data_IF_011843529185
#
_entry.id   IF_011843529185
#
_cell.length_a   1.000
_cell.length_b   1.000
_cell.length_c   1.000
_cell.angle_alpha   90.00
_cell.angle_beta   90.00
_cell.angle_gamma   90.00
#
_symmetry.space_group_name_H-M   'P 1'
#
loop_
_entity.id
_entity.type
_entity.pdbx_description
1 polymer ?
#
# COMPACT_ATOMS: atom_id res chain seq x y z
N UNK A 1 -18.70 -19.88 -4.62
CA UNK A 1 -17.80 -19.19 -4.65
C UNK A 1 -16.67 -19.33 -3.74
N UNK A 2 -16.66 -20.31 -2.91
CA UNK A 2 -15.47 -20.80 -2.14
C UNK A 2 -13.98 -20.94 -2.79
N UNK A 3 -14.77 -22.09 -3.69
CA UNK A 3 -14.15 -23.08 -4.85
C UNK A 3 -13.31 -22.11 -5.93
N UNK A 4 -13.66 -21.11 -6.30
CA UNK A 4 -13.11 -20.64 -7.45
C UNK A 4 -11.98 -19.27 -6.81
N UNK A 5 -12.02 -18.97 -5.67
CA UNK A 5 -11.33 -18.13 -5.12
C UNK A 5 -9.83 -18.78 -4.74
N UNK A 6 -10.13 -19.84 -4.00
CA UNK A 6 -9.02 -20.95 -3.84
C UNK A 6 -8.35 -21.25 -5.06
N UNK A 7 -9.09 -21.52 -6.22
CA UNK A 7 -8.59 -21.72 -7.61
C UNK A 7 -7.15 -20.66 -8.06
N UNK A 8 -7.65 -19.53 -7.74
CA UNK A 8 -7.23 -18.68 -8.47
C UNK A 8 -6.15 -18.13 -7.37
N UNK A 9 -5.64 -18.33 -5.99
CA UNK A 9 -4.80 -18.78 -5.33
C UNK A 9 -3.81 -19.55 -5.37
N UNK A 10 -4.01 -21.14 -5.92
CA UNK A 10 -4.07 -21.87 -6.05
C UNK A 10 -2.80 -21.77 -7.66
N UNK A 11 -3.56 -21.20 -8.77
CA UNK A 11 -3.20 -21.20 -9.79
C UNK A 11 -1.66 -20.50 -10.16
N UNK A 12 -1.66 -19.35 -8.95
CA UNK A 12 -0.40 -19.08 -8.66
C UNK A 12 0.48 -19.54 -7.63
N UNK A 13 0.29 -20.84 -7.38
CA UNK A 13 1.15 -20.88 -6.07
C UNK A 13 1.02 -20.03 -4.70
N UNK A 14 0.21 -19.25 -4.68
CA UNK A 14 -0.66 -18.70 -3.35
C UNK A 14 -0.13 -19.68 -2.16
N UNK A 15 0.65 -19.92 -0.62
CA UNK A 15 0.45 -20.62 0.11
C UNK A 15 -0.80 -20.29 1.00
N UNK A 16 -1.80 -20.44 0.20
CA UNK A 16 -3.35 -19.95 0.95
C UNK A 16 -3.86 -21.19 1.84
N UNK A 17 -4.05 -20.89 3.39
CA UNK A 17 -3.89 -21.23 4.38
C UNK A 17 -5.61 -21.35 4.76
N UNK A 18 -6.11 -20.28 4.47
CA UNK A 18 -7.17 -19.63 5.08
C UNK A 18 -7.95 -18.61 4.61
N UNK A 19 -9.12 -18.62 4.40
CA UNK A 19 -9.78 -17.25 4.13
C UNK A 19 -11.15 -16.84 5.03
N UNK A 20 -10.84 -15.74 5.32
CA UNK A 20 -11.83 -15.01 6.78
C UNK A 20 -12.74 -13.90 5.93
N UNK A 21 -14.40 -13.68 6.44
CA UNK A 21 -14.95 -13.06 6.44
C UNK A 21 -15.39 -12.15 7.60
N UNK A 22 -14.87 -10.69 7.65
CA UNK A 22 -14.71 -9.94 8.59
C UNK A 22 -16.11 -9.10 8.25
N UNK A 23 -16.80 -8.94 9.74
CA UNK A 23 -17.84 -7.59 9.70
C UNK A 23 -17.54 -6.53 10.07
N UNK A 24 -17.06 -6.15 8.48
CA UNK A 24 -16.67 -4.63 8.50
C UNK A 24 -17.71 -3.53 8.55
N UNK A 25 -19.06 -3.67 8.60
CA UNK A 25 -20.30 -3.20 8.34
C UNK A 25 -20.49 -2.63 10.12
N UNK A 26 -20.03 -3.42 11.14
CA UNK A 26 -20.14 -3.09 12.11
C UNK A 26 -19.57 -1.85 12.75
N UNK A 27 -18.72 -1.45 11.94
CA UNK A 27 -17.66 0.00 12.16
C UNK A 27 -17.91 0.79 11.10
N UNK A 28 -18.27 1.11 9.59
CA UNK A 28 -18.33 1.26 8.70
C UNK A 28 -18.82 0.82 7.30
N UNK A 29 -18.96 1.53 6.84
CA UNK A 29 -19.62 0.82 5.08
C UNK A 29 -18.42 0.54 4.38
N UNK A 30 -17.09 1.26 4.76
CA UNK A 30 -16.02 0.59 3.96
C UNK A 30 -16.02 -0.46 3.87
N UNK A 31 -15.72 -0.75 2.31
CA UNK A 31 -15.43 -2.11 1.49
C UNK A 31 -13.77 -2.10 1.53
N UNK A 32 -13.19 -3.16 1.44
CA UNK A 32 -11.93 -3.53 2.10
C UNK A 32 -11.48 -5.25 1.52
N UNK A 33 -10.48 -5.12 1.37
CA UNK A 33 -10.13 -6.72 1.07
C UNK A 33 -8.41 -7.14 0.90
N UNK A 34 -7.26 -7.10 2.14
CA UNK A 34 -6.41 -7.72 2.18
C UNK A 34 -5.94 -8.84 2.47
N UNK A 35 -4.82 -9.19 2.51
CA UNK A 35 -3.65 -10.32 2.50
C UNK A 35 -2.93 -9.75 4.09
N UNK A 36 -2.64 -11.28 4.93
CA UNK A 36 -1.60 -11.57 5.93
C UNK A 36 -1.33 -12.58 6.17
N UNK A 37 -0.11 -12.59 6.94
CA UNK A 37 0.85 -14.03 7.13
C UNK A 37 2.21 -14.13 6.86
N UNK A 38 2.48 -15.02 7.86
CA UNK A 38 4.38 -15.40 7.46
C UNK A 38 4.53 -16.49 6.53
N UNK A 39 5.49 -16.47 5.91
CA UNK A 39 6.18 -17.76 5.20
C UNK A 39 5.07 -18.33 4.76
N UNK A 40 4.83 -19.69 4.53
CA UNK A 40 3.82 -20.74 4.14
C UNK A 40 2.49 -20.52 4.49
N UNK A 41 1.85 -19.56 5.78
CA UNK A 41 0.88 -19.66 6.63
C UNK A 41 0.18 -17.94 6.16
N UNK A 42 -0.34 -18.24 4.76
CA UNK A 42 -1.06 -17.02 3.97
C UNK A 42 -2.31 -16.82 3.92
N UNK A 43 -2.83 -16.07 4.57
CA UNK A 43 -4.61 -16.00 4.82
C UNK A 43 -5.01 -14.53 3.47
N UNK A 44 -6.39 -14.71 3.62
CA UNK A 44 -6.85 -14.11 3.10
C UNK A 44 -8.13 -13.11 4.08
N UNK A 45 -8.47 -11.95 3.84
CA UNK A 45 -9.67 -11.23 4.41
C UNK A 45 -10.49 -10.05 4.05
N UNK A 46 -11.57 -10.31 3.93
CA UNK A 46 -12.27 -9.71 2.84
C UNK A 46 -13.59 -9.22 3.85
N UNK A 47 -13.87 -7.83 3.06
CA UNK A 47 -14.89 -7.38 4.57
C UNK A 47 -16.73 -7.69 3.91
N UNK A 48 -17.20 -8.08 4.78
CA UNK A 48 -18.98 -8.27 4.27
C UNK A 48 -19.55 -7.16 3.88
N UNK A 49 -18.84 -6.04 3.76
CA UNK A 49 -19.34 -4.65 3.30
C UNK A 49 -19.15 -5.17 1.40
N UNK A 50 -17.83 -5.36 1.10
CA UNK A 50 -17.57 -5.98 -0.39
C UNK A 50 -17.91 -6.82 -1.00
N UNK A 51 -18.55 -7.94 -0.40
CA UNK A 51 -19.26 -8.71 -0.43
C UNK A 51 -20.86 -8.29 -0.99
N UNK A 52 -21.06 -7.37 -0.53
CA UNK A 52 -22.51 -7.19 -0.72
C UNK A 52 -22.39 -5.82 -1.67
N UNK A 53 -20.98 -5.17 -2.22
CA UNK A 53 -21.31 -4.34 -2.98
C UNK A 53 -20.80 -4.65 -4.43
N UNK A 54 -19.60 -5.57 -4.70
CA UNK A 54 -19.45 -6.25 -5.98
C UNK A 54 -19.31 -7.59 -6.03
N UNK A 55 -19.54 -7.68 -7.43
CA UNK A 55 -20.18 -9.50 -7.92
C UNK A 55 -18.95 -10.26 -7.64
N UNK A 56 -19.49 -11.48 -7.77
CA UNK A 56 -18.40 -12.56 -7.33
C UNK A 56 -17.06 -12.71 -8.57
N UNK A 57 -17.16 -12.02 -9.83
CA UNK A 57 -15.78 -12.17 -10.72
C UNK A 57 -15.13 -10.58 -10.47
N UNK A 58 -15.83 -9.73 -9.59
CA UNK A 58 -15.06 -8.24 -9.24
C UNK A 58 -14.26 -8.95 -7.77
N UNK A 59 -14.65 -9.25 -7.34
CA UNK A 59 -14.04 -9.81 -6.30
C UNK A 59 -12.91 -10.87 -6.31
N UNK A 60 -12.71 -11.73 -7.28
CA UNK A 60 -11.50 -12.32 -7.92
C UNK A 60 -10.77 -11.43 -8.79
N UNK A 61 -11.10 -10.01 -9.14
CA UNK A 61 -10.62 -9.05 -9.96
C UNK A 61 -9.43 -8.53 -8.70
N UNK A 62 -10.09 -8.62 -8.12
CA UNK A 62 -9.73 -7.67 -6.75
C UNK A 62 -8.80 -8.52 -6.16
N UNK A 63 -9.21 -9.67 -5.76
CA UNK A 63 -8.13 -10.84 -5.14
C UNK A 63 -6.99 -10.56 -5.95
N UNK A 64 -7.04 -10.73 -7.84
CA UNK A 64 -5.76 -10.62 -8.30
C UNK A 64 -5.02 -9.92 -8.22
N UNK A 65 -5.61 -8.34 -8.02
CA UNK A 65 -4.76 -7.58 -7.53
C UNK A 65 -3.93 -7.63 -6.23
N UNK A 66 -4.62 -7.86 -5.15
CA UNK A 66 -4.37 -8.48 -3.85
C UNK A 66 -3.10 -9.08 -3.85
N UNK A 67 -2.80 -10.48 -5.01
CA UNK A 67 -2.15 -11.32 -5.35
C UNK A 67 -1.18 -11.11 -5.75
N UNK A 68 -1.09 -9.94 -6.71
CA UNK A 68 0.03 -8.99 -7.41
C UNK A 68 0.96 -8.52 -6.22
N UNK A 69 0.34 -7.51 -5.14
CA UNK A 69 1.21 -7.32 -4.06
C UNK A 69 2.20 -8.57 -3.76
N UNK A 70 1.54 -9.79 -3.58
CA UNK A 70 2.42 -10.61 -2.95
C UNK A 70 3.22 -11.00 -4.09
N UNK A 71 3.23 -11.40 -5.70
CA UNK A 71 3.41 -12.14 -6.18
C UNK A 71 4.62 -11.08 -6.78
N UNK A 72 5.14 -10.26 -6.64
CA UNK A 72 5.69 -8.57 -7.19
C UNK A 72 6.77 -8.48 -5.34
N UNK A 73 6.08 -9.11 -4.64
CA UNK A 73 6.89 -9.32 -3.06
C UNK A 73 6.96 -7.47 -2.63
N UNK A 74 6.26 -6.59 -2.96
CA UNK A 74 6.02 -5.07 -2.72
C UNK A 74 5.47 -4.78 -1.18
N UNK A 75 5.43 -6.23 -0.25
CA UNK A 75 5.24 -6.06 1.24
C UNK A 75 6.94 -6.26 1.43
N UNK A 76 7.01 -7.21 0.77
CA UNK A 76 8.68 -7.23 1.32
C UNK A 76 9.87 -6.22 1.23
N UNK A 77 9.16 -5.53 -0.28
CA UNK A 77 10.58 -4.38 -1.22
C UNK A 77 9.68 -3.15 0.33
N UNK A 78 8.50 -3.08 0.81
CA UNK A 78 8.15 -1.94 1.59
C UNK A 78 8.66 -2.31 2.86
N UNK A 79 8.77 -3.93 3.54
CA UNK A 79 9.67 -4.01 4.96
C UNK A 79 11.21 -3.48 5.12
N UNK A 80 11.95 -3.86 4.06
CA UNK A 80 13.51 -3.52 3.93
C UNK A 80 13.65 -2.48 3.78
N UNK A 81 13.05 -1.50 3.26
CA UNK A 81 12.98 -0.10 2.63
C UNK A 81 12.50 0.65 4.44
N UNK A 82 11.36 0.11 4.67
CA UNK A 82 11.70 0.75 6.30
C UNK A 82 12.48 0.49 7.38
N UNK A 83 12.95 -1.06 7.68
CA UNK A 83 14.43 -1.15 8.41
C UNK A 83 15.34 -0.17 7.44
N UNK A 84 15.82 0.21 6.76
CA UNK A 84 16.48 1.32 6.21
C UNK A 84 16.26 2.63 6.44
N UNK A 85 14.77 3.01 6.26
CA UNK A 85 14.77 4.00 6.88
C UNK A 85 15.28 4.24 8.40
N UNK A 86 14.84 3.36 9.11
CA UNK A 86 15.25 3.33 10.47
C UNK A 86 16.46 3.41 10.77
N UNK A 87 16.84 2.24 10.16
CA UNK A 87 18.69 2.37 9.83
C UNK A 87 19.04 3.81 9.87
N UNK A 88 18.40 4.32 9.57
CA UNK A 88 19.37 5.26 8.77
C UNK A 88 19.31 6.68 9.69
N UNK A 89 17.68 7.01 10.07
CA UNK A 89 17.51 7.85 11.16
C UNK A 89 18.11 7.51 12.66
N UNK A 90 18.35 6.41 12.94
CA UNK A 90 19.31 6.22 14.16
C UNK A 90 21.01 6.01 14.18
N UNK A 91 21.09 5.85 12.90
CA UNK A 91 22.53 5.83 12.67
C UNK A 91 22.57 7.90 12.22
N UNK A 92 22.19 8.66 11.62
CA UNK A 92 22.32 10.20 12.03
C UNK A 92 21.82 10.28 13.36
N UNK A 93 21.43 10.03 13.86
CA UNK A 93 21.05 10.26 15.25
C UNK A 93 22.54 10.59 16.51
N UNK A 94 22.73 9.07 15.96
CA UNK A 94 24.29 8.48 16.45
C UNK A 94 25.39 9.75 16.09
N UNK A 95 25.38 10.08 15.15
CA UNK A 95 26.51 11.28 14.61
C UNK A 95 26.29 12.31 15.25
N UNK A 96 24.65 12.71 15.58
CA UNK A 96 24.50 13.55 16.34
C UNK A 96 24.32 13.82 18.12
N UNK A 97 24.74 12.61 18.65
CA UNK A 97 24.75 12.59 20.18
C UNK A 97 25.51 13.62 20.56
N UNK A 98 27.03 13.67 20.50
CA UNK A 98 27.64 14.60 20.68
C UNK A 98 27.74 16.51 20.49
N UNK A 99 26.44 16.58 19.39
CA UNK A 99 26.45 17.94 19.23
C UNK A 99 25.47 18.99 20.47
N UNK A 100 26.06 19.62 20.69
CA UNK A 100 25.62 20.69 21.97
C UNK A 100 24.48 21.51 21.64
N UNK A 101 24.60 22.19 20.10
CA UNK A 101 24.15 23.46 19.51
C UNK A 101 22.53 23.08 18.86
N UNK A 102 22.18 21.48 19.01
CA UNK A 102 20.62 21.41 18.68
C UNK A 102 20.02 21.54 20.04
N UNK A 103 20.48 21.09 20.92
CA UNK A 103 19.94 21.05 22.64
C UNK A 103 19.74 21.88 23.35
N UNK A 104 20.93 22.61 23.41
CA UNK A 104 20.98 24.17 23.47
C UNK A 104 20.15 25.44 23.65
N UNK A 105 19.68 24.63 22.16
CA UNK A 105 19.01 26.11 21.25
C UNK A 105 17.44 25.94 21.77
N UNK A 106 17.49 24.98 22.55
CA UNK A 106 16.10 24.28 23.23
C UNK A 106 16.13 24.30 25.30
N UNK A 107 17.21 25.32 25.28
CA UNK A 107 17.47 25.05 26.99
C UNK A 107 17.86 24.24 27.73
N UNK A 108 18.29 23.40 26.87
CA UNK A 108 18.81 21.85 27.66
C UNK A 108 20.47 22.12 27.57
N UNK A 109 20.95 21.80 28.85
CA UNK A 109 22.54 22.20 28.90
C UNK A 109 22.94 20.83 28.65
N UNK A 110 24.27 20.81 28.44
CA UNK A 110 24.83 19.62 28.07
C UNK A 110 24.87 18.52 28.79
N UNK A 111 25.33 18.40 30.05
CA UNK A 111 25.09 17.63 31.14
C UNK A 111 24.03 17.00 31.56
N UNK A 112 22.70 17.29 31.03
CA UNK A 112 21.07 17.57 31.34
C UNK A 112 20.28 17.10 30.51
N UNK A 113 20.81 16.64 29.30
CA UNK A 113 20.05 16.35 28.01
C UNK A 113 19.32 14.59 28.35
N UNK A 114 17.96 14.75 28.61
CA UNK A 114 17.35 13.12 28.57
C UNK A 114 17.65 12.86 27.08
N UNK A 115 17.87 11.49 26.74
CA UNK A 115 18.05 10.67 25.74
C UNK A 115 17.08 10.83 25.16
N UNK A 116 15.36 10.92 25.47
CA UNK A 116 14.37 10.95 24.41
C UNK A 116 14.19 12.23 24.31
N UNK A 117 14.52 13.35 24.92
CA UNK A 117 14.29 14.55 24.63
C UNK A 117 15.33 14.79 23.32
N UNK A 118 16.69 14.66 23.11
CA UNK A 118 17.14 14.58 22.20
C UNK A 118 17.04 13.63 21.25
N UNK A 119 16.30 12.78 21.13
CA UNK A 119 15.93 12.06 20.00
C UNK A 119 14.95 12.45 19.51
N UNK A 120 14.11 13.14 19.78
CA UNK A 120 12.45 13.69 19.45
C UNK A 120 13.15 15.00 19.25
N UNK A 121 14.04 16.01 19.41
CA UNK A 121 14.55 17.24 18.96
C UNK A 121 15.15 16.69 17.58
N UNK A 122 16.10 16.07 17.34
CA UNK A 122 16.54 15.19 16.47
C UNK A 122 15.99 14.90 15.30
N UNK A 123 14.73 13.74 15.38
CA UNK A 123 13.67 13.51 14.58
C UNK A 123 12.83 14.56 14.18
N UNK A 124 12.40 15.78 15.11
CA UNK A 124 11.71 16.72 14.72
C UNK A 124 12.26 17.84 13.91
N UNK A 125 13.51 18.16 14.10
CA UNK A 125 14.15 19.35 13.36
C UNK A 125 15.16 19.06 12.17
N UNK A 126 16.09 18.03 12.74
CA UNK A 126 17.13 17.95 12.24
C UNK A 126 16.53 16.51 10.84
N UNK A 127 15.99 15.95 10.96
CA UNK A 127 15.34 14.29 10.45
C UNK A 127 14.01 15.19 9.19
N UNK A 128 13.47 15.64 10.12
CA UNK A 128 11.92 16.19 9.11
C UNK A 128 12.28 16.61 7.57
N UNK A 129 12.66 17.56 7.40
CA UNK A 129 12.88 18.04 6.06
C UNK A 129 13.80 16.48 5.26
N UNK A 130 14.46 15.87 5.65
CA UNK A 130 14.55 14.45 4.94
C UNK A 130 13.79 14.07 5.04
N UNK A 131 13.03 13.32 6.42
CA UNK A 131 11.57 12.68 6.28
C UNK A 131 10.84 13.42 4.75
N UNK A 132 10.44 14.63 4.67
CA UNK A 132 9.56 15.05 3.57
C UNK A 132 10.10 14.26 2.21
N UNK A 133 11.26 14.28 2.15
CA UNK A 133 11.95 14.10 0.76
C UNK A 133 11.74 12.50 0.51
N UNK A 134 11.96 11.76 2.08
CA UNK A 134 11.43 10.46 1.78
C UNK A 134 10.36 9.76 1.93
N UNK A 135 9.81 10.47 2.33
CA UNK A 135 8.17 9.88 2.48
C UNK A 135 7.89 10.41 1.18
N UNK A 136 7.81 11.64 0.43
CA UNK A 136 7.43 12.02 -1.28
C UNK A 136 8.38 10.79 -1.90
N UNK A 137 9.23 10.42 -1.91
CA UNK A 137 9.57 8.92 -2.63
C UNK A 137 9.10 7.65 -2.42
N UNK A 138 8.82 7.32 -1.05
CA UNK A 138 7.73 6.33 -0.92
C UNK A 138 6.53 6.31 -1.16
N UNK A 139 5.94 7.64 -1.17
CA UNK A 139 4.42 7.64 -1.96
C UNK A 139 4.55 7.22 -3.29
N UNK A 140 5.63 7.64 -4.20
CA UNK A 140 6.26 7.28 -5.74
C UNK A 140 5.76 5.80 -5.86
N UNK A 141 6.68 5.58 -4.93
CA UNK A 141 6.79 3.41 -4.72
C UNK A 141 5.74 3.04 -4.36
N UNK A 142 4.90 3.37 -3.79
CA UNK A 142 3.75 2.92 -3.58
C UNK A 142 2.84 2.73 -4.63
N UNK A 143 2.43 3.95 -5.14
CA UNK A 143 1.99 4.41 -6.75
C UNK A 143 2.73 3.39 -7.64
N UNK A 144 3.31 3.09 -7.79
CA UNK A 144 4.45 2.58 -8.78
C UNK A 144 3.77 0.38 -8.68
N UNK A 145 4.05 0.90 -7.04
CA UNK A 145 3.50 -1.17 -6.35
C UNK A 145 1.74 -0.99 -7.37
N UNK A 146 0.59 -0.22 -6.72
CA UNK A 146 -0.18 -0.03 -7.67
C UNK A 146 -0.57 -0.49 -8.85
N UNK A 147 0.06 0.26 -9.78
CA UNK A 147 -0.04 0.32 -11.25
C UNK A 147 0.63 -1.21 -11.78
N UNK A 148 1.49 -1.75 -11.12
CA UNK A 148 2.51 -3.04 -11.16
C UNK A 148 1.13 -4.24 -10.33
N UNK A 149 0.18 -4.06 -9.46
CA UNK A 149 -0.38 -4.84 -9.28
C UNK A 149 -1.56 -4.92 -10.25
N UNK A 150 -1.90 -3.72 -10.56
CA UNK A 150 -3.20 -3.73 -11.60
C UNK A 150 -2.56 -4.59 -12.95
N UNK A 151 -1.71 -4.37 -13.55
CA UNK A 151 -1.26 -4.99 -14.51
C UNK A 151 -1.30 -6.68 -14.24
N UNK A 152 -0.87 -6.59 -13.48
CA UNK A 152 -0.77 -8.10 -12.57
C UNK A 152 -1.91 -9.30 -12.80
N UNK A 153 -3.04 -8.59 -12.62
CA UNK A 153 -4.52 -8.91 -12.11
C UNK A 153 -4.96 -9.11 -13.65
N UNK A 154 -4.74 -8.12 -14.33
CA UNK A 154 -5.05 -7.86 -15.97
C UNK A 154 -4.29 -9.07 -16.59
N UNK A 155 -3.10 -8.97 -16.33
CA UNK A 155 -2.39 -10.51 -16.95
C UNK A 155 -2.65 -11.78 -16.63
N UNK A 156 -3.61 -12.25 -15.24
CA UNK A 156 -4.31 -13.31 -14.97
C UNK A 156 -5.36 -13.18 -15.99
N UNK A 157 -5.89 -12.75 -17.17
CA UNK A 157 -6.96 -12.45 -17.76
C UNK A 157 -8.19 -12.01 -16.85
N UNK A 158 -8.15 -11.01 -15.62
CA UNK A 158 -9.00 -10.58 -15.01
C UNK A 158 -9.99 -9.35 -15.89
N UNK A 159 -11.10 -9.29 -15.84
CA UNK A 159 -11.82 -8.91 -16.89
C UNK A 159 -12.68 -7.34 -16.29
N UNK A 160 -12.65 -7.87 -15.25
CA UNK A 160 -14.02 -7.00 -14.06
C UNK A 160 -12.89 -6.08 -13.39
N UNK A 161 -12.08 -6.22 -12.70
CA UNK A 161 -10.95 -5.41 -12.03
C UNK A 161 -11.20 -3.55 -12.26
N UNK A 162 -11.50 -2.66 -13.17
CA UNK A 162 -12.24 -1.75 -13.78
C UNK A 162 -13.31 -1.17 -12.97
N UNK A 163 -14.33 -2.42 -13.18
CA UNK A 163 -16.07 -2.50 -13.13
C UNK A 163 -15.71 -2.33 -11.16
N UNK A 164 -14.90 -2.97 -10.66
CA UNK A 164 -14.75 -3.68 -8.93
C UNK A 164 -14.14 -2.57 -8.34
N UNK A 165 -13.19 -1.90 -8.62
CA UNK A 165 -12.76 -0.54 -8.18
C UNK A 165 -13.45 0.74 -8.42
N UNK A 166 -14.02 0.69 -9.73
CA UNK A 166 -15.28 1.60 -9.86
C UNK A 166 -16.34 1.67 -8.54
N UNK A 167 -16.92 0.75 -8.45
CA UNK A 167 -17.83 0.13 -7.01
C UNK A 167 -17.49 0.20 -5.60
N UNK A 168 -16.13 0.24 -5.36
CA UNK A 168 -15.68 0.77 -4.17
C UNK A 168 -15.08 1.86 -3.93
N UNK A 169 -14.63 2.33 -5.06
CA UNK A 169 -14.42 4.24 -5.07
C UNK A 169 -15.53 5.26 -4.63
N UNK A 170 -17.12 4.79 -5.53
CA UNK A 170 -18.37 4.98 -5.67
C UNK A 170 -19.02 4.55 -4.06
N UNK A 171 -18.88 3.54 -3.52
CA UNK A 171 -19.25 3.71 -1.85
C UNK A 171 -18.61 4.14 -0.98
N UNK A 172 -17.00 4.18 -0.98
CA UNK A 172 -16.36 4.95 -0.21
C UNK A 172 -16.36 6.38 -0.42
N UNK A 173 -17.36 7.05 -1.01
CA UNK A 173 -16.91 8.57 -1.37
C UNK A 173 -15.90 8.91 -1.92
N UNK A 174 -15.30 8.30 -2.74
CA UNK A 174 -13.56 8.39 -3.23
C UNK A 174 -13.50 9.71 -4.13
N UNK A 175 -12.81 10.70 -4.00
CA UNK A 175 -12.33 12.17 -5.02
C UNK A 175 -12.53 11.44 -6.49
N UNK A 176 -13.35 12.14 -7.13
CA UNK A 176 -13.36 11.76 -8.21
C UNK A 176 -12.41 12.52 -9.34
N UNK A 177 -12.13 13.74 -8.49
CA UNK A 177 -11.15 14.85 -9.45
C UNK A 177 -10.08 15.20 -8.02
N UNK A 178 -9.15 14.79 -8.50
CA UNK A 178 -8.08 15.04 -7.98
C UNK A 178 -6.60 16.19 -8.25
N UNK A 179 -6.85 16.84 -7.51
CA UNK A 179 -5.53 17.96 -7.82
C UNK A 179 -4.22 17.05 -8.15
N UNK A 180 -3.62 17.49 -9.48
CA UNK A 180 -2.35 16.66 -10.19
C UNK A 180 -1.49 16.71 -8.80
N UNK A 181 -0.77 18.04 -8.12
CA UNK A 181 0.20 17.86 -7.15
C UNK A 181 0.03 17.46 -5.74
N UNK A 182 -1.60 18.22 -5.43
CA UNK A 182 -1.75 17.64 -3.94
C UNK A 182 -1.75 15.49 -3.87
N UNK A 183 -2.12 15.01 -5.22
CA UNK A 183 -2.73 13.63 -5.40
C UNK A 183 -1.45 13.08 -5.56
N UNK A 184 -0.27 13.54 -6.18
CA UNK A 184 1.14 12.90 -6.00
C UNK A 184 2.21 12.86 -4.79
N UNK A 185 1.90 14.14 -4.05
CA UNK A 185 2.33 13.65 -2.57
C UNK A 185 1.79 13.25 -1.45
N UNK A 186 0.12 13.14 -1.50
CA UNK A 186 -0.14 12.51 -0.53
C UNK A 186 -1.34 11.44 -0.45
N UNK A 187 -1.29 11.29 -1.54
CA UNK A 187 -2.02 10.01 -1.60
C UNK A 187 -1.22 8.69 -2.10
N UNK A 188 -0.86 7.27 -1.31
CA UNK A 188 -0.30 6.15 -1.26
C UNK A 188 -0.60 5.05 -2.71
N UNK A 189 -2.25 5.53 -2.93
CA UNK A 189 -2.92 5.02 -3.98
C UNK A 189 -3.25 6.10 -4.97
N UNK A 190 -2.72 5.78 -6.51
CA UNK A 190 -3.37 7.04 -7.04
C UNK A 190 -4.18 7.26 -7.54
N UNK A 191 -5.25 8.14 -8.18
CA UNK A 191 -6.59 8.30 -8.28
C UNK A 191 -7.11 7.42 -9.26
N UNK A 192 -8.20 6.98 -8.80
CA UNK A 192 -8.81 6.45 -9.59
C UNK A 192 -8.75 6.29 -11.01
N UNK A 193 -9.15 7.72 -12.06
CA UNK A 193 -8.97 8.04 -13.16
C UNK A 193 -7.85 7.68 -13.72
N UNK A 194 -6.34 7.96 -13.01
CA UNK A 194 -5.53 7.73 -13.68
C UNK A 194 -5.06 5.70 -13.57
N UNK A 195 -5.33 5.13 -12.70
CA UNK A 195 -5.50 3.74 -12.60
C UNK A 195 -6.83 3.14 -13.48
N UNK A 196 -7.90 3.77 -14.15
CA UNK A 196 -8.42 3.29 -15.01
C UNK A 196 -7.81 3.12 -16.63
N UNK A 197 -7.30 4.39 -16.81
CA UNK A 197 -6.09 5.24 -17.81
C UNK A 197 -5.41 4.09 -18.16
N UNK A 198 -4.56 3.86 -17.06
CA UNK A 198 -3.54 2.60 -17.45
C UNK A 198 -3.98 1.05 -17.36
N UNK A 199 -4.80 0.95 -16.78
CA UNK A 199 -5.66 -0.42 -16.94
C UNK A 199 -5.84 -0.25 -18.38
N UNK A 200 -6.43 0.18 -19.10
CA UNK A 200 -7.24 0.48 -20.51
C UNK A 200 -6.05 0.36 -21.39
N UNK A 201 -5.06 0.84 -21.19
CA UNK A 201 -3.48 0.68 -22.44
C UNK A 201 -3.21 -0.93 -22.38
N UNK A 202 -3.33 -1.29 -20.56
CA UNK A 202 -2.74 -2.74 -20.68
C UNK A 202 -3.37 -3.74 -21.27
N UNK A 203 -4.86 -3.44 -21.55
CA UNK A 203 -5.37 -4.44 -21.99
C UNK A 203 -5.63 -4.40 -23.50
N UNK A 204 -5.74 -3.27 -23.76
CA UNK A 204 -5.62 -3.00 -25.65
C UNK A 204 -4.15 -4.01 -25.72
N UNK A 205 -2.77 -3.97 -25.42
CA UNK A 205 -1.48 -4.29 -25.38
C UNK A 205 -1.57 -5.83 -25.42
N UNK A 206 -2.34 -6.48 -24.33
CA UNK A 206 -2.43 -7.87 -24.30
C UNK A 206 -3.33 -8.38 -24.96
N UNK A 207 -4.48 -7.68 -25.81
CA UNK A 207 -5.21 -8.02 -26.10
C UNK A 207 -4.68 -8.27 -28.12
N UNK A 208 -3.67 -7.26 -28.34
CA UNK A 208 -2.92 -7.38 -29.34
C UNK A 208 -1.96 -8.47 -29.49
N UNK A 209 -1.14 -8.85 -28.60
CA UNK A 209 -0.02 -9.88 -28.57
C UNK A 209 -0.33 -11.64 -28.38
N UNK A 210 -2.11 -11.21 -28.37
CA UNK A 210 -2.75 -12.62 -28.53
C UNK A 210 -3.43 -12.85 -29.83
N UNK A 211 -3.41 -11.74 -30.56
CA UNK A 211 -3.61 -11.99 -32.39
C UNK A 211 -2.52 -12.64 -32.51
#
# INVERSE_FOLDING_TARGET
>A
MFARRSALASSINYPLTKLFIIDGSKRSSHSNAFMFGFGKNKRIVLFDTLMKQVTNDEILSILGHELGHWALSHTLVNFVVTQLYFGAAFFGYGLCLNTNYLYSAFGFDRDSIPTLVSLILFMFYFWAPLDKVISFLLTINTRMAEFSADRYSIGLGMKTLQSGLTKIHIENLGSMKSDKWYSTYHYSHPPLAERLEAMAVEEMAFNYKKK
#
